data_IF_189024863075
#
_entry.id   IF_189024863075
#
_cell.length_a   1.000
_cell.length_b   1.000
_cell.length_c   1.000
_cell.angle_alpha   90.00
_cell.angle_beta   90.00
_cell.angle_gamma   90.00
#
_symmetry.space_group_name_H-M   'P 1'
#
loop_
_entity.id
_entity.type
_entity.pdbx_description
1 polymer ?
#
# COMPACT_ATOMS: atom_id res chain seq x y z
N UNK A 1 41.61 6.85 -21.80
CA UNK A 1 40.74 5.25 -21.67
C UNK A 1 40.79 5.22 -20.04
N UNK A 2 39.11 4.39 -19.83
CA UNK A 2 38.90 4.01 -19.07
C UNK A 2 38.83 4.42 -17.50
N UNK A 3 37.70 5.01 -16.99
CA UNK A 3 36.30 4.60 -16.26
C UNK A 3 36.68 5.09 -14.56
N UNK A 4 36.35 6.09 -14.39
CA UNK A 4 35.83 6.33 -13.11
C UNK A 4 34.53 6.80 -13.10
N UNK A 5 33.99 5.70 -11.99
CA UNK A 5 32.38 6.23 -12.04
C UNK A 5 32.01 7.29 -11.42
N UNK A 6 30.93 8.26 -12.04
CA UNK A 6 30.94 9.95 -11.69
C UNK A 6 29.62 9.92 -10.87
N UNK A 7 29.41 8.48 -10.17
CA UNK A 7 28.18 9.08 -9.26
C UNK A 7 28.61 8.67 -8.08
N UNK A 8 29.56 8.95 -6.85
CA UNK A 8 29.86 9.17 -5.70
C UNK A 8 30.93 10.12 -5.42
N UNK A 9 29.89 11.40 -4.55
CA UNK A 9 30.37 11.71 -3.38
C UNK A 9 31.40 10.70 -1.98
N UNK A 10 32.51 10.33 -2.11
CA UNK A 10 33.51 9.88 -1.34
C UNK A 10 33.49 10.55 -0.17
N UNK A 11 33.16 12.04 0.43
CA UNK A 11 33.10 12.57 1.65
C UNK A 11 32.54 14.19 1.77
N UNK A 12 30.85 13.67 0.85
CA UNK A 12 30.28 15.18 0.81
C UNK A 12 28.70 14.69 1.11
N UNK A 13 27.80 15.15 1.60
CA UNK A 13 26.61 15.28 1.98
C UNK A 13 25.94 15.14 0.33
N UNK A 14 24.27 14.33 0.18
CA UNK A 14 23.59 14.17 -0.77
C UNK A 14 23.71 15.74 -1.73
N UNK A 15 24.06 15.43 -3.23
CA UNK A 15 23.94 16.43 -4.10
C UNK A 15 22.99 16.83 -4.23
N UNK A 16 23.12 18.10 -4.42
CA UNK A 16 21.57 19.43 -4.44
C UNK A 16 20.35 18.42 -5.40
N UNK A 17 20.93 17.81 -6.56
CA UNK A 17 19.83 17.57 -7.70
C UNK A 17 19.43 16.02 -6.79
N UNK A 18 20.01 15.22 -5.95
CA UNK A 18 19.02 13.83 -5.53
C UNK A 18 18.02 14.09 -4.35
N UNK A 19 18.52 15.38 -3.42
CA UNK A 19 17.71 15.95 -2.58
C UNK A 19 16.10 16.26 -3.50
N UNK A 20 16.44 17.52 -4.47
CA UNK A 20 15.42 17.73 -5.35
C UNK A 20 14.58 16.33 -5.95
N UNK A 21 15.33 15.37 -6.03
CA UNK A 21 14.47 14.50 -7.19
C UNK A 21 13.64 13.14 -5.75
N UNK A 22 14.43 13.82 -4.50
CA UNK A 22 13.66 12.79 -3.57
C UNK A 22 12.33 13.61 -3.23
N UNK A 23 12.35 14.99 -2.80
CA UNK A 23 11.46 15.51 -2.38
C UNK A 23 10.59 16.00 -3.08
N UNK A 24 10.60 15.48 -4.61
CA UNK A 24 9.53 15.42 -5.76
C UNK A 24 9.00 14.41 -5.21
N UNK A 25 9.63 13.03 -5.71
CA UNK A 25 9.24 11.48 -5.31
C UNK A 25 8.29 11.99 -3.64
N UNK A 26 8.42 12.03 -2.96
CA UNK A 26 8.30 12.08 -1.37
C UNK A 26 6.72 12.68 -1.50
N UNK A 27 6.51 13.98 -2.58
CA UNK A 27 5.58 14.74 -2.81
C UNK A 27 4.42 13.82 -3.27
N UNK A 28 4.68 12.87 -4.20
CA UNK A 28 3.74 12.23 -5.04
C UNK A 28 3.20 10.76 -3.64
N UNK A 29 4.22 10.64 -3.59
CA UNK A 29 3.45 9.60 -2.45
C UNK A 29 2.94 10.10 -1.06
N UNK A 30 3.28 11.28 -0.56
CA UNK A 30 2.32 11.64 0.42
C UNK A 30 0.92 12.33 -0.17
N UNK A 31 0.57 12.86 -1.50
CA UNK A 31 -0.30 12.85 -2.15
C UNK A 31 -0.96 11.50 -2.14
N UNK A 32 -0.70 10.41 -2.68
CA UNK A 32 -1.24 9.18 -2.54
C UNK A 32 -1.49 8.64 -1.34
N UNK A 33 -0.96 8.74 0.12
CA UNK A 33 -1.35 8.94 1.43
C UNK A 33 -2.26 9.44 1.78
N UNK A 34 -2.26 10.80 1.41
CA UNK A 34 -3.59 11.59 1.89
C UNK A 34 -5.21 10.93 1.41
N UNK A 35 -4.86 11.14 0.24
CA UNK A 35 -6.44 9.88 -0.41
C UNK A 35 -6.21 8.62 -0.04
N UNK A 36 -5.96 7.82 0.76
CA UNK A 36 -5.84 6.61 0.97
C UNK A 36 -6.36 6.97 2.28
N UNK A 37 -6.48 7.95 3.65
CA UNK A 37 -6.53 8.18 4.33
C UNK A 37 -7.88 8.58 4.28
N UNK A 38 -8.52 9.57 3.60
CA UNK A 38 -9.47 9.90 3.03
C UNK A 38 -10.54 8.88 2.79
N UNK A 39 -10.25 7.80 2.21
CA UNK A 39 -11.32 6.98 1.55
C UNK A 39 -10.97 6.42 2.92
N UNK A 40 -10.26 5.51 3.46
CA UNK A 40 -10.31 4.61 4.84
C UNK A 40 -11.47 5.77 5.90
N UNK A 41 -11.09 6.58 6.15
CA UNK A 41 -12.01 7.81 6.94
C UNK A 41 -13.32 7.91 6.52
N UNK A 42 -13.58 8.01 4.92
CA UNK A 42 -15.31 8.05 4.81
C UNK A 42 -16.01 6.70 5.46
N UNK A 43 -15.09 5.45 5.12
CA UNK A 43 -15.05 4.13 4.98
C UNK A 43 -15.97 3.80 6.81
N UNK A 44 -14.94 4.08 7.48
CA UNK A 44 -15.21 4.35 8.68
C UNK A 44 -16.36 5.15 9.15
N UNK A 45 -16.67 6.09 8.93
CA UNK A 45 -17.54 7.49 8.97
C UNK A 45 -18.76 6.89 8.39
N UNK A 46 -19.16 6.04 7.06
CA UNK A 46 -20.34 5.61 7.11
C UNK A 46 -20.80 4.31 7.82
N UNK A 47 -19.72 3.55 8.58
CA UNK A 47 -20.17 2.15 9.44
C UNK A 47 -20.51 2.83 10.65
N UNK A 48 -19.83 4.05 11.53
CA UNK A 48 -20.69 4.26 12.23
C UNK A 48 -21.63 5.62 12.44
N UNK A 49 -21.36 5.69 11.71
CA UNK A 49 -22.70 7.10 11.62
C UNK A 49 -23.87 6.83 11.69
N UNK A 50 -24.10 5.17 11.61
CA UNK A 50 -25.78 4.08 11.93
C UNK A 50 -26.85 4.80 11.03
N UNK A 51 -26.72 5.97 9.97
CA UNK A 51 -27.93 6.60 9.39
C UNK A 51 -28.05 5.73 8.24
N UNK A 52 -26.26 4.31 8.10
CA UNK A 52 -26.89 3.62 6.74
C UNK A 52 -26.88 2.39 6.77
N UNK A 53 -27.85 1.83 6.62
CA UNK A 53 -28.45 0.04 7.08
C UNK A 53 -27.56 -0.56 6.70
N UNK A 54 -27.51 -1.52 7.44
CA UNK A 54 -26.13 -2.57 8.12
C UNK A 54 -25.94 -3.23 6.20
N UNK A 55 -27.28 -3.67 5.46
CA UNK A 55 -26.98 -4.11 4.43
C UNK A 55 -26.57 -3.37 3.28
N UNK A 56 -26.17 -2.02 3.37
CA UNK A 56 -25.46 -0.93 2.38
C UNK A 56 -24.18 -1.35 3.28
N UNK A 57 -23.77 -0.71 4.09
CA UNK A 57 -22.51 -0.20 4.59
C UNK A 57 -21.23 -1.77 4.79
N UNK A 58 -22.12 -2.88 4.62
CA UNK A 58 -20.91 -3.79 4.83
C UNK A 58 -20.30 -3.88 3.08
N UNK A 59 -21.36 -3.91 1.89
CA UNK A 59 -20.49 -4.48 0.31
C UNK A 59 -19.96 -2.91 0.38
N UNK A 60 -20.71 -1.75 0.79
CA UNK A 60 -19.74 -0.47 -0.03
C UNK A 60 -18.11 -0.30 0.88
N UNK A 61 -17.92 -0.70 2.01
CA UNK A 61 -16.75 -1.02 2.77
C UNK A 61 -16.28 -1.80 2.58
N UNK A 62 -16.49 -3.02 1.83
CA UNK A 62 -15.79 -4.11 1.24
C UNK A 62 -15.05 -3.45 -0.14
N UNK A 63 -16.16 -3.26 -1.42
CA UNK A 63 -16.02 -2.45 -2.42
C UNK A 63 -14.55 -1.28 -2.38
N UNK A 64 -14.79 -0.74 -1.32
CA UNK A 64 -13.70 0.69 -0.48
C UNK A 64 -12.49 0.01 -0.36
N UNK A 65 -12.30 -1.28 0.29
CA UNK A 65 -11.06 -1.95 0.83
C UNK A 65 -10.95 -2.51 -0.50
N UNK A 66 -11.44 -3.37 -1.20
CA UNK A 66 -10.86 -4.06 -2.70
C UNK A 66 -9.62 -2.59 -3.22
N UNK A 67 -10.56 -1.52 -3.40
CA UNK A 67 -9.96 -0.05 -3.81
C UNK A 67 -8.71 -0.13 -3.34
N UNK A 68 -8.98 0.24 -1.81
CA UNK A 68 -7.31 0.64 -1.25
C UNK A 68 -6.16 -0.79 -0.98
N UNK A 69 -6.57 -2.47 -1.42
CA UNK A 69 -5.74 -2.83 -1.93
C UNK A 69 -4.71 -2.59 -3.07
N UNK A 70 -5.52 -2.82 -4.26
CA UNK A 70 -5.18 -1.91 -5.27
C UNK A 70 -4.16 -0.76 -5.24
N UNK A 71 -4.63 0.43 -4.39
CA UNK A 71 -3.85 1.53 -4.03
C UNK A 71 -2.33 1.28 -4.14
N UNK A 72 -2.61 0.69 -2.54
CA UNK A 72 -1.27 -0.15 -1.91
C UNK A 72 -0.45 -0.71 -2.55
N UNK A 73 -0.64 -1.68 -3.05
CA UNK A 73 0.00 -2.18 -4.77
C UNK A 73 0.63 -1.51 -5.58
N UNK A 74 0.22 -0.37 -5.93
CA UNK A 74 0.26 0.20 -7.20
C UNK A 74 1.13 1.05 -6.04
N UNK A 75 1.36 1.94 -4.95
CA UNK A 75 2.08 2.74 -4.82
C UNK A 75 3.68 2.13 -3.86
N UNK A 76 3.62 0.61 -3.78
CA UNK A 76 4.47 -0.24 -3.87
C UNK A 76 5.24 -0.24 -5.38
N UNK A 77 4.31 -0.62 -6.05
CA UNK A 77 5.05 -0.98 -7.74
C UNK A 77 6.06 0.40 -7.92
N UNK A 78 5.61 1.32 -7.46
CA UNK A 78 6.35 3.06 -8.25
C UNK A 78 7.61 3.17 -7.49
N UNK A 79 7.81 2.36 -6.07
CA UNK A 79 9.09 2.68 -5.41
C UNK A 79 10.50 1.55 -5.71
N UNK A 80 10.78 1.78 -7.11
CA UNK A 80 12.18 2.23 -7.23
C UNK A 80 12.10 1.23 -8.36
N UNK A 81 12.93 1.32 -9.53
CA UNK A 81 12.86 0.54 -10.68
C UNK A 81 13.88 -0.80 -10.64
N UNK A 82 13.30 -1.90 -9.61
CA UNK A 82 14.04 -2.90 -9.50
C UNK A 82 13.05 -4.28 -9.35
N UNK A 83 12.56 -4.18 -10.51
CA UNK A 83 12.20 -5.83 -11.06
C UNK A 83 12.08 -7.14 -10.26
N UNK A 84 12.31 -7.10 -8.85
CA UNK A 84 11.98 -8.82 -8.66
C UNK A 84 11.67 -8.64 -7.01
N UNK A 85 12.02 -7.68 -6.23
CA UNK A 85 11.49 -7.47 -4.78
C UNK A 85 9.70 -7.71 -4.72
N UNK A 86 9.71 -6.61 -6.00
CA UNK A 86 8.00 -5.88 -5.82
C UNK A 86 7.32 -7.44 -6.07
N UNK A 87 7.79 -8.36 -7.07
CA UNK A 87 6.80 -9.49 -7.37
C UNK A 87 6.83 -10.52 -6.11
N UNK A 88 7.95 -10.66 -5.67
CA UNK A 88 8.03 -11.48 -4.17
C UNK A 88 7.19 -10.63 -3.49
N UNK A 89 7.01 -9.60 -3.10
CA UNK A 89 6.26 -8.60 -1.94
C UNK A 89 4.62 -8.74 -2.62
N UNK A 90 4.36 -8.63 -3.80
CA UNK A 90 3.29 -9.11 -4.45
C UNK A 90 2.49 -10.78 -3.95
N UNK A 91 3.21 -11.32 -4.17
CA UNK A 91 2.72 -13.28 -3.69
C UNK A 91 2.90 -13.39 -2.52
N UNK A 92 4.10 -13.12 -1.28
CA UNK A 92 4.07 -12.89 -0.32
C UNK A 92 3.23 -12.11 0.39
N UNK A 93 2.30 -11.76 -0.12
CA UNK A 93 1.36 -10.89 0.51
C UNK A 93 -0.20 -11.08 -0.12
N UNK A 94 -0.11 -11.85 -1.12
CA UNK A 94 -1.18 -12.81 -1.46
C UNK A 94 -1.21 -14.00 -0.76
N UNK A 95 -0.09 -14.73 -0.89
CA UNK A 95 -0.24 -15.75 0.36
C UNK A 95 -0.42 -15.60 1.67
N UNK A 96 0.12 -14.88 2.48
CA UNK A 96 -0.32 -14.16 3.65
C UNK A 96 -1.78 -14.08 4.13
N UNK A 97 -2.46 -13.29 3.20
CA UNK A 97 -4.02 -12.59 3.01
C UNK A 97 -4.84 -14.19 2.93
N UNK A 98 -4.19 -15.19 1.85
CA UNK A 98 -4.64 -16.61 1.83
C UNK A 98 -4.58 -17.36 2.91
N UNK A 99 -3.53 -17.44 4.09
CA UNK A 99 -3.40 -18.08 4.73
C UNK A 99 -4.62 -17.33 6.09
N UNK A 100 -4.31 -15.77 6.05
CA UNK A 100 -4.98 -15.98 7.53
C UNK A 100 -6.73 -15.73 7.14
N UNK A 101 -7.44 -15.62 5.80
CA UNK A 101 -8.73 -16.08 5.47
C UNK A 101 -8.65 -17.15 5.31
N UNK A 102 -7.86 -18.24 5.23
CA UNK A 102 -8.42 -19.56 5.50
C UNK A 102 -7.98 -20.38 6.71
N UNK A 103 -6.94 -19.72 7.76
CA UNK A 103 -7.25 -19.74 9.48
C UNK A 103 -8.26 -19.23 10.22
N UNK A 104 -9.09 -18.17 9.36
CA UNK A 104 -10.00 -17.30 9.98
C UNK A 104 -11.80 -18.66 9.62
N UNK A 105 -11.21 -18.49 8.55
CA UNK A 105 -12.41 -19.77 8.01
C UNK A 105 -12.26 -21.14 9.08
N UNK A 106 -11.07 -21.96 9.01
CA UNK A 106 -11.12 -22.99 9.49
C UNK A 106 -11.80 -22.85 11.32
N UNK A 107 -11.00 -21.45 11.63
CA UNK A 107 -11.23 -21.02 13.01
C UNK A 107 -12.52 -21.36 13.53
N UNK A 108 -13.49 -19.94 12.65
CA UNK A 108 -14.87 -20.19 12.47
C UNK A 108 -15.44 -21.60 12.40
N UNK A 109 -15.23 -22.28 10.94
CA UNK A 109 -15.66 -23.36 10.80
C UNK A 109 -15.97 -24.34 12.22
N UNK A 110 -14.96 -24.13 12.92
CA UNK A 110 -14.69 -25.41 14.39
C UNK A 110 -15.55 -24.61 14.96
N UNK A 111 -15.55 -23.78 15.14
CA UNK A 111 -16.80 -23.21 16.54
C UNK A 111 -18.17 -23.15 16.15
N UNK A 112 -18.50 -23.71 15.04
CA UNK A 112 -19.86 -23.68 14.34
C UNK A 112 -20.48 -25.22 14.29
N UNK A 113 -19.49 -26.40 15.24
CA UNK A 113 -19.83 -27.86 15.12
C UNK A 113 -19.64 -27.60 16.44
#
# INVERSE_FOLDING_TARGET
MSHVDPSAPLEGGPSKEEERKLKRESRSQLVSFMFMIFITTTAFLTVASDIVPTGFAIPFVLLLAGIQVVMQLYNFMHMNEGSRWINVMIWAGLFVAAMTVAALAVLIGIDKY
#
